data_IF_908800143800
#
_entry.id   IF_908800143800
#
_cell.length_a   1.000
_cell.length_b   1.000
_cell.length_c   1.000
_cell.angle_alpha   90.00
_cell.angle_beta   90.00
_cell.angle_gamma   90.00
#
_symmetry.space_group_name_H-M   'P 1'
#
loop_
_entity.id
_entity.type
_entity.pdbx_description
1 polymer ?
#
# COMPACT_ATOMS: atom_id res chain seq x y z
N UNK A 1 2.05 25.60 22.14
CA UNK A 1 2.67 27.04 22.12
C UNK A 1 3.75 27.53 23.69
N UNK A 2 4.80 27.36 23.50
CA UNK A 2 5.76 27.47 24.92
C UNK A 2 5.27 28.89 25.16
N UNK A 3 4.88 29.27 26.65
CA UNK A 3 4.57 30.48 26.94
C UNK A 3 6.42 31.11 27.32
N UNK A 4 6.37 32.13 26.60
CA UNK A 4 7.56 33.39 26.92
C UNK A 4 7.94 33.39 28.41
N UNK A 5 8.82 33.94 28.49
CA UNK A 5 8.73 34.44 29.57
C UNK A 5 8.06 35.82 30.41
N UNK A 6 8.23 36.45 28.77
CA UNK A 6 7.41 37.95 29.07
C UNK A 6 5.98 37.49 29.08
N UNK A 7 5.18 36.22 28.60
CA UNK A 7 3.89 36.02 28.69
C UNK A 7 4.20 35.74 30.52
N UNK A 8 4.59 35.19 31.44
CA UNK A 8 4.94 35.17 32.86
C UNK A 8 4.95 36.12 33.90
N UNK A 9 5.12 37.27 33.49
CA UNK A 9 5.87 38.20 34.03
C UNK A 9 4.44 38.52 34.92
N UNK A 10 5.21 39.34 36.78
CA UNK A 10 3.62 39.39 36.93
C UNK A 10 3.85 40.97 37.22
N UNK A 11 4.56 42.01 36.69
CA UNK A 11 4.56 43.33 36.53
C UNK A 11 4.74 43.88 35.32
N UNK A 12 4.74 45.17 34.92
CA UNK A 12 4.80 45.55 33.79
C UNK A 12 6.98 45.89 33.62
N UNK A 13 7.31 45.06 32.20
CA UNK A 13 9.29 45.59 32.54
C UNK A 13 9.35 46.60 32.94
N UNK A 14 10.49 47.03 33.47
CA UNK A 14 10.99 48.25 33.24
C UNK A 14 11.86 49.34 31.98
N UNK A 15 11.67 50.24 31.30
CA UNK A 15 11.91 50.92 30.11
C UNK A 15 13.38 49.90 29.70
N UNK A 16 14.68 49.93 31.11
CA UNK A 16 15.45 49.99 30.85
C UNK A 16 16.17 48.59 30.61
N UNK A 17 15.42 47.52 30.70
CA UNK A 17 15.31 45.82 31.07
C UNK A 17 15.32 45.74 29.48
N UNK A 18 14.50 46.83 28.21
CA UNK A 18 14.33 46.34 26.93
C UNK A 18 15.27 46.15 26.19
N UNK A 19 16.45 46.64 26.50
CA UNK A 19 17.91 46.75 25.61
C UNK A 19 18.91 46.33 26.38
N UNK A 20 18.66 44.97 27.75
CA UNK A 20 19.39 44.22 28.21
C UNK A 20 19.73 42.90 27.61
N UNK A 21 20.35 42.48 27.12
CA UNK A 21 20.83 41.03 27.41
C UNK A 21 20.73 40.07 28.46
N UNK A 22 20.75 38.50 27.85
CA UNK A 22 20.65 37.74 29.08
C UNK A 22 21.98 37.94 30.04
N UNK A 23 23.08 37.78 29.49
CA UNK A 23 24.94 38.24 30.56
C UNK A 23 24.79 38.72 31.38
N UNK A 24 23.51 40.45 31.01
CA UNK A 24 23.71 41.36 32.06
C UNK A 24 22.72 40.87 33.32
N UNK A 25 22.10 39.72 33.08
CA UNK A 25 21.54 39.37 34.26
C UNK A 25 22.37 37.89 35.07
N UNK A 26 23.68 38.30 34.71
CA UNK A 26 24.63 37.27 35.43
C UNK A 26 25.86 38.02 36.42
N UNK A 27 26.11 37.88 37.59
CA UNK A 27 26.91 38.40 38.42
C UNK A 27 28.28 37.97 37.97
N UNK A 28 29.49 38.58 38.87
CA UNK A 28 30.88 38.26 38.82
C UNK A 28 31.35 36.58 38.55
N UNK A 29 30.81 35.74 39.05
CA UNK A 29 30.88 34.76 39.80
C UNK A 29 30.41 33.57 38.76
N UNK A 30 29.63 34.15 38.00
CA UNK A 30 28.69 33.73 36.34
C UNK A 30 27.85 32.87 37.01
N UNK A 31 27.07 32.84 37.92
CA UNK A 31 25.53 32.84 38.37
C UNK A 31 24.30 33.87 38.09
N UNK A 32 23.09 33.03 37.73
CA UNK A 32 22.22 34.43 38.02
C UNK A 32 21.86 35.43 39.00
N UNK A 33 21.95 36.82 38.56
CA UNK A 33 22.03 37.79 39.21
C UNK A 33 20.70 37.44 39.93
N UNK A 34 19.81 36.93 40.55
CA UNK A 34 18.88 37.06 40.86
C UNK A 34 17.99 38.02 41.16
N UNK A 35 18.29 38.96 42.11
CA UNK A 35 18.14 40.50 42.91
C UNK A 35 17.90 41.33 41.64
N UNK A 36 18.21 41.51 40.54
CA UNK A 36 17.65 42.05 39.36
C UNK A 36 16.46 41.92 38.85
N UNK A 37 15.98 40.67 38.50
CA UNK A 37 14.66 39.54 37.45
C UNK A 37 13.61 39.49 38.99
N UNK A 38 14.22 39.00 40.17
CA UNK A 38 13.09 38.36 41.21
C UNK A 38 11.88 39.12 41.53
N UNK A 39 11.80 40.01 41.25
CA UNK A 39 10.36 40.80 41.60
C UNK A 39 9.55 41.03 40.63
N UNK A 40 9.91 40.38 39.35
CA UNK A 40 9.28 40.61 37.76
C UNK A 40 8.54 38.84 37.31
N UNK A 41 9.11 38.12 38.04
CA UNK A 41 8.63 36.64 37.67
C UNK A 41 7.96 36.31 39.25
N UNK A 42 6.87 34.86 39.20
CA UNK A 42 6.27 34.19 39.61
C UNK A 42 7.25 32.79 39.94
N UNK A 43 7.45 32.37 41.12
CA UNK A 43 8.44 31.63 41.53
C UNK A 43 8.57 30.92 40.63
N UNK A 44 7.27 29.79 40.01
CA UNK A 44 7.59 28.96 39.28
C UNK A 44 8.29 29.27 38.02
N UNK A 45 8.27 30.88 37.40
CA UNK A 45 8.92 31.45 36.42
C UNK A 45 10.50 31.23 37.14
N UNK A 46 10.84 31.47 38.45
CA UNK A 46 11.97 31.62 38.94
C UNK A 46 12.55 30.33 39.16
N UNK A 47 11.85 29.20 39.73
CA UNK A 47 12.54 28.22 39.34
C UNK A 47 13.02 27.42 38.14
N UNK A 48 11.88 27.74 37.35
CA UNK A 48 12.80 27.65 35.81
C UNK A 48 13.65 28.42 35.34
N UNK A 49 14.12 29.34 35.59
CA UNK A 49 15.96 30.16 35.22
C UNK A 49 16.39 29.78 36.06
N UNK A 50 16.45 29.57 37.51
CA UNK A 50 17.32 28.94 38.22
C UNK A 50 17.82 27.20 37.63
N UNK A 51 17.01 26.35 36.86
CA UNK A 51 16.91 25.57 36.42
C UNK A 51 18.02 25.04 35.60
N UNK A 52 18.09 26.41 34.53
CA UNK A 52 18.93 26.48 33.41
C UNK A 52 20.21 27.24 34.00
N UNK A 53 21.59 26.87 33.78
CA UNK A 53 22.74 27.40 34.44
C UNK A 53 23.02 28.46 33.38
N UNK A 54 23.49 29.82 33.43
CA UNK A 54 23.61 30.82 32.78
C UNK A 54 24.87 30.67 32.09
N UNK A 55 24.74 31.08 30.58
CA UNK A 55 25.76 31.08 29.84
C UNK A 55 26.97 31.43 29.91
N UNK A 56 27.55 30.65 30.14
CA UNK A 56 29.10 30.66 30.58
C UNK A 56 30.14 30.57 29.24
N UNK A 57 31.29 30.93 29.02
CA UNK A 57 32.28 30.62 28.30
C UNK A 57 33.02 29.25 28.09
N UNK A 58 32.69 28.44 28.98
CA UNK A 58 33.22 27.15 28.88
C UNK A 58 31.81 25.91 28.64
N UNK A 59 31.07 26.76 27.72
CA UNK A 59 30.04 25.79 27.26
C UNK A 59 29.77 25.50 26.05
N UNK A 60 31.23 26.09 25.48
CA UNK A 60 31.16 26.10 23.71
C UNK A 60 30.67 26.85 23.14
N UNK A 61 30.68 26.52 21.94
CA UNK A 61 29.66 27.14 20.77
C UNK A 61 27.85 26.87 20.83
N UNK A 62 26.94 27.61 20.54
CA UNK A 62 25.29 26.88 20.31
C UNK A 62 25.25 26.73 19.59
N UNK A 63 24.63 24.86 19.82
CA UNK A 63 24.11 24.08 18.63
C UNK A 63 22.88 23.78 18.39
N UNK A 64 22.21 24.36 17.14
CA UNK A 64 21.09 23.56 16.99
C UNK A 64 20.50 22.46 17.74
N UNK A 65 19.63 21.95 18.48
CA UNK A 65 19.03 21.19 19.04
C UNK A 65 17.77 20.36 18.50
N UNK A 66 17.66 19.36 18.60
CA UNK A 66 16.02 18.96 17.86
C UNK A 66 15.22 18.36 19.23
N UNK A 67 14.02 19.35 19.54
CA UNK A 67 13.56 19.04 20.97
C UNK A 67 12.41 18.08 20.81
N UNK A 68 12.44 17.28 19.85
CA UNK A 68 11.32 16.04 19.84
C UNK A 68 12.22 15.07 19.56
N UNK A 69 12.98 14.61 20.35
CA UNK A 69 14.10 13.53 20.61
C UNK A 69 14.80 13.89 21.92
N UNK A 70 14.51 13.04 23.11
CA UNK A 70 15.54 13.14 24.35
C UNK A 70 16.98 13.30 24.41
N UNK A 71 17.25 12.28 23.31
CA UNK A 71 18.65 12.77 22.37
C UNK A 71 19.09 14.54 21.83
N UNK A 72 18.31 15.14 21.47
CA UNK A 72 18.63 16.08 20.89
C UNK A 72 18.87 15.82 19.57
N UNK A 73 18.89 14.69 18.75
CA UNK A 73 19.25 14.30 17.34
C UNK A 73 18.05 14.15 16.78
N UNK A 74 18.59 15.13 15.55
CA UNK A 74 17.44 15.12 14.62
C UNK A 74 17.38 13.63 13.70
N UNK A 75 15.76 13.11 13.64
CA UNK A 75 15.66 12.08 12.64
C UNK A 75 14.66 12.38 12.06
N UNK A 76 14.88 12.00 10.34
CA UNK A 76 13.42 12.12 9.48
C UNK A 76 11.69 11.62 10.23
N UNK A 77 12.64 10.10 11.04
CA UNK A 77 11.41 9.44 11.87
C UNK A 77 10.65 10.33 12.98
N UNK A 78 11.06 11.20 13.87
CA UNK A 78 10.88 11.84 14.65
C UNK A 78 10.24 13.70 13.95
N UNK A 79 10.40 14.03 13.15
CA UNK A 79 10.07 14.92 12.25
C UNK A 79 8.60 14.33 11.72
N UNK A 80 8.61 13.50 10.83
CA UNK A 80 7.43 12.66 10.81
C UNK A 80 6.43 12.22 11.41
N UNK A 81 6.56 11.68 12.82
CA UNK A 81 6.02 11.34 13.95
C UNK A 81 5.25 12.82 14.23
N UNK A 82 6.05 13.76 14.45
CA UNK A 82 5.36 14.91 14.81
C UNK A 82 4.70 15.88 14.12
N UNK A 83 4.61 15.78 12.46
CA UNK A 83 3.96 15.80 11.67
C UNK A 83 2.52 15.39 11.05
N UNK A 84 2.66 14.05 11.70
CA UNK A 84 2.08 12.76 11.09
C UNK A 84 1.07 12.77 13.05
N UNK A 85 1.11 13.57 13.93
CA UNK A 85 0.81 13.61 15.14
C UNK A 85 -1.02 14.09 15.06
N UNK A 86 -2.13 12.99 15.16
CA UNK A 86 -2.99 12.91 14.92
C UNK A 86 -3.24 12.21 13.61
N UNK A 87 -2.64 12.27 12.57
CA UNK A 87 -3.14 11.08 11.53
C UNK A 87 -4.20 10.02 12.21
N UNK A 88 -5.50 9.89 11.19
CA UNK A 88 -6.45 9.14 11.79
C UNK A 88 -5.59 7.21 11.42
N UNK A 89 -5.90 6.75 12.79
CA UNK A 89 -4.95 5.20 12.93
C UNK A 89 -6.07 4.04 11.78
N UNK A 90 -6.93 4.33 11.28
CA UNK A 90 -7.97 3.96 10.11
C UNK A 90 -7.04 4.10 9.03
N UNK A 91 -6.05 5.32 8.44
CA UNK A 91 -5.83 5.23 7.43
C UNK A 91 -3.95 4.90 7.87
N UNK A 92 -3.92 4.85 9.02
CA UNK A 92 -2.30 4.08 9.12
C UNK A 92 -2.50 2.27 8.87
N UNK A 93 -3.55 2.22 9.92
CA UNK A 93 -3.72 0.71 9.40
C UNK A 93 -4.04 -0.19 7.70
N UNK A 94 -4.61 0.86 7.00
CA UNK A 94 -5.43 0.47 5.49
C UNK A 94 -3.81 0.61 4.37
N UNK A 95 -2.93 1.58 4.92
CA UNK A 95 -1.20 1.52 4.46
C UNK A 95 -0.68 0.31 4.73
N UNK A 96 -0.63 0.20 5.59
CA UNK A 96 -0.34 -1.61 6.84
C UNK A 96 -0.54 -2.77 5.82
N UNK A 97 -1.95 -2.71 5.56
CA UNK A 97 -2.44 -3.58 4.98
C UNK A 97 -2.30 -3.74 3.39
N UNK A 98 -2.36 -2.46 2.43
CA UNK A 98 -1.78 -2.55 1.28
C UNK A 98 -0.40 -2.59 1.04
N UNK A 99 0.61 -2.33 1.60
CA UNK A 99 1.48 -2.84 1.84
C UNK A 99 2.20 -3.96 1.67
N UNK A 100 1.59 -4.97 2.52
CA UNK A 100 1.72 -6.06 2.82
C UNK A 100 1.14 -7.29 1.89
N UNK A 101 0.60 -6.64 0.71
CA UNK A 101 -0.23 -7.58 -0.01
C UNK A 101 0.87 -7.39 -1.83
N UNK A 102 1.39 -8.44 -2.00
CA UNK A 102 1.46 -9.07 -3.21
C UNK A 102 0.95 -8.42 -4.32
N UNK A 103 1.72 -8.02 -5.30
CA UNK A 103 1.69 -7.58 -6.54
C UNK A 103 2.32 -6.26 -7.31
N UNK A 104 2.38 -5.89 -8.17
CA UNK A 104 2.71 -4.89 -9.30
C UNK A 104 3.35 -3.66 -8.06
N UNK A 105 4.60 -2.76 -7.82
CA UNK A 105 4.86 -2.12 -7.98
C UNK A 105 4.69 -0.81 -7.73
N UNK A 106 4.37 -0.74 -9.50
CA UNK A 106 3.45 0.86 -9.66
C UNK A 106 2.37 0.87 -9.25
N UNK A 107 1.50 -0.10 -9.58
CA UNK A 107 -0.04 -0.56 -9.05
C UNK A 107 -0.26 -0.10 -7.46
N UNK A 108 0.83 -0.72 -7.04
CA UNK A 108 0.94 -0.50 -5.23
C UNK A 108 1.18 1.12 -5.05
N UNK A 109 2.56 1.08 -5.32
CA UNK A 109 2.54 2.94 -5.43
C UNK A 109 1.69 3.96 -5.67
N UNK A 110 0.79 3.81 -6.35
CA UNK A 110 -0.54 4.25 -7.14
C UNK A 110 -2.03 4.47 -6.38
N UNK A 111 -1.97 3.13 -5.73
CA UNK A 111 -2.64 3.29 -4.60
C UNK A 111 -2.77 4.02 -3.10
N UNK A 112 -1.35 4.03 -2.87
CA UNK A 112 -0.59 4.50 -1.89
C UNK A 112 -1.09 5.83 -2.32
N UNK A 113 -0.71 6.35 -3.06
CA UNK A 113 -1.12 7.81 -3.60
C UNK A 113 -2.92 8.33 -3.55
N UNK A 114 -3.07 7.40 -4.37
CA UNK A 114 -4.79 7.38 -3.79
C UNK A 114 -5.10 7.55 -2.58
N UNK A 115 -5.09 6.61 -1.30
CA UNK A 115 -5.02 6.58 -0.03
C UNK A 115 -4.72 7.49 0.85
N UNK A 116 -3.32 9.01 0.07
CA UNK A 116 -3.10 9.58 0.63
C UNK A 116 -3.43 10.73 0.34
N UNK A 117 -4.74 11.01 -0.83
CA UNK A 117 -5.29 12.10 -1.78
C UNK A 117 -3.55 12.76 -2.15
N UNK A 118 -2.59 12.16 -2.45
CA UNK A 118 -1.63 12.66 -3.24
C UNK A 118 -0.92 12.15 -4.47
N UNK A 119 -2.34 11.55 -5.24
CA UNK A 119 -2.36 11.59 -6.68
C UNK A 119 -2.22 13.23 -7.30
N UNK A 120 -1.23 13.12 -8.27
CA UNK A 120 -1.36 14.63 -9.21
C UNK A 120 -2.41 14.62 -10.05
N UNK A 121 -3.49 15.23 -9.75
CA UNK A 121 -4.70 15.43 -10.74
C UNK A 121 -4.60 17.12 -11.04
N UNK A 122 -5.16 16.85 -11.87
CA UNK A 122 -5.08 18.32 -12.82
C UNK A 122 -5.59 19.59 -11.81
N UNK A 123 -6.02 19.45 -10.41
CA UNK A 123 -6.40 20.24 -9.54
C UNK A 123 -5.10 20.34 -8.63
N UNK A 124 -4.25 19.22 -8.64
CA UNK A 124 -2.81 19.55 -7.73
C UNK A 124 -1.99 20.06 -8.62
N UNK A 125 -1.94 19.87 -9.83
CA UNK A 125 -1.05 20.64 -10.93
C UNK A 125 -1.20 21.92 -10.99
N UNK A 126 -2.43 22.68 -10.57
CA UNK A 126 -2.95 23.93 -10.14
C UNK A 126 -2.18 24.19 -9.14
N UNK A 127 -2.71 23.60 -8.04
CA UNK A 127 -2.39 23.87 -6.40
C UNK A 127 -1.01 24.16 -6.64
N UNK A 128 -0.06 23.63 -7.16
CA UNK A 128 1.39 23.41 -7.56
C UNK A 128 2.22 24.33 -8.59
N UNK A 129 1.05 25.18 -8.84
CA UNK A 129 1.72 25.83 -9.84
C UNK A 129 1.98 25.65 -11.13
N UNK A 130 1.82 24.47 -11.33
CA UNK A 130 2.83 23.71 -12.81
C UNK A 130 1.54 23.37 -14.00
N UNK A 131 0.95 24.20 -14.19
CA UNK A 131 -0.51 24.49 -14.94
C UNK A 131 -1.24 25.94 -15.48
N UNK A 132 -1.05 27.09 -15.84
CA UNK A 132 -1.63 27.95 -15.72
C UNK A 132 -3.10 27.97 -16.02
N UNK A 133 -3.74 27.21 -15.88
CA UNK A 133 -5.41 27.05 -16.00
C UNK A 133 -5.98 25.73 -15.78
N UNK A 134 -6.88 25.30 -14.57
CA UNK A 134 -7.38 24.36 -13.93
C UNK A 134 -8.46 24.32 -14.52
N UNK A 135 -8.65 25.15 -15.41
CA UNK A 135 -10.62 24.43 -16.28
C UNK A 135 -10.47 24.14 -17.83
N UNK A 136 -9.40 23.43 -17.65
CA UNK A 136 -9.24 22.25 -19.24
C UNK A 136 -10.50 21.16 -18.78
N UNK A 137 -11.49 21.75 -18.71
CA UNK A 137 -12.53 21.01 -18.94
C UNK A 137 -13.02 19.96 -19.91
N UNK A 138 -12.06 18.37 -19.63
CA UNK A 138 -11.62 17.20 -20.64
C UNK A 138 -13.27 16.79 -20.32
N UNK A 139 -14.24 17.11 -19.08
CA UNK A 139 -15.38 16.29 -18.60
C UNK A 139 -15.90 17.07 -17.65
N UNK A 140 -16.30 18.52 -18.27
CA UNK A 140 -17.07 19.57 -18.39
C UNK A 140 -17.53 19.22 -16.32
N UNK A 141 -16.73 18.45 -15.54
CA UNK A 141 -16.86 18.93 -14.27
C UNK A 141 -16.03 20.62 -13.81
N UNK A 142 -16.11 21.24 -13.12
CA UNK A 142 -15.95 22.07 -12.15
C UNK A 142 -14.09 21.82 -11.90
N UNK A 143 -13.68 20.79 -11.42
CA UNK A 143 -12.68 20.15 -10.32
C UNK A 143 -12.47 18.73 -10.99
N UNK A 144 -11.82 18.20 -11.64
CA UNK A 144 -10.99 16.94 -11.07
C UNK A 144 -10.66 16.62 -10.39
N UNK A 145 -11.01 15.37 -9.39
CA UNK A 145 -10.71 15.27 -8.02
C UNK A 145 -10.20 13.54 -8.28
N UNK A 146 -9.83 12.90 -7.68
CA UNK A 146 -9.73 11.49 -7.42
C UNK A 146 -10.60 10.60 -7.21
N UNK A 147 -11.90 11.45 -6.64
CA UNK A 147 -13.21 10.43 -6.97
C UNK A 147 -13.39 10.27 -8.40
N UNK A 148 -13.84 11.98 -9.10
CA UNK A 148 -14.46 11.71 -10.18
C UNK A 148 -13.62 10.64 -11.50
N UNK A 149 -12.29 10.68 -11.46
CA UNK A 149 -11.37 10.19 -11.97
C UNK A 149 -11.61 8.62 -11.97
N UNK A 150 -11.96 8.00 -11.30
CA UNK A 150 -11.78 6.88 -10.31
C UNK A 150 -13.41 6.44 -10.21
N UNK A 151 -13.99 6.89 -10.28
CA UNK A 151 -15.67 6.86 -9.37
C UNK A 151 -16.71 7.53 -10.66
N UNK A 152 -17.01 8.65 -10.56
CA UNK A 152 -17.83 9.38 -10.92
C UNK A 152 -17.60 10.21 -12.99
N UNK A 153 -16.94 9.83 -13.25
CA UNK A 153 -16.52 10.23 -14.88
C UNK A 153 -17.60 9.31 -15.38
N UNK A 154 -17.86 9.61 -15.81
CA UNK A 154 -19.20 8.98 -16.94
C UNK A 154 -18.54 7.12 -17.77
N UNK A 155 -16.73 7.61 -18.13
CA UNK A 155 -16.61 6.11 -18.65
C UNK A 155 -15.62 5.42 -17.34
N UNK A 156 -15.71 5.57 -16.16
CA UNK A 156 -15.59 5.49 -15.05
C UNK A 156 -16.95 4.67 -14.70
N UNK A 157 -17.94 5.10 -14.83
CA UNK A 157 -19.28 4.52 -14.28
C UNK A 157 -19.13 3.44 -14.81
N UNK A 158 -19.59 3.40 -16.49
CA UNK A 158 -19.45 2.74 -17.33
C UNK A 158 -18.79 1.15 -17.55
N UNK A 159 -17.19 1.41 -16.86
CA UNK A 159 -16.54 0.60 -16.81
C UNK A 159 -17.05 -0.72 -15.23
N UNK A 160 -17.73 0.55 -14.35
CA UNK A 160 -17.86 -0.03 -13.03
C UNK A 160 -19.03 -0.68 -13.02
N UNK A 161 -19.60 -0.54 -14.49
CA UNK A 161 -21.19 -1.32 -14.37
C UNK A 161 -20.70 -2.69 -15.14
N UNK A 162 -19.74 -2.44 -16.07
CA UNK A 162 -19.72 -3.64 -16.84
C UNK A 162 -18.59 -4.99 -15.74
N UNK A 163 -17.90 -4.25 -15.45
CA UNK A 163 -17.01 -5.31 -14.17
C UNK A 163 -18.30 -5.88 -12.77
N UNK A 164 -19.14 -5.11 -12.58
CA UNK A 164 -20.07 -5.57 -11.39
C UNK A 164 -21.53 -6.29 -11.85
N UNK A 165 -21.80 -5.38 -13.12
CA UNK A 165 -22.77 -5.43 -13.34
C UNK A 165 -23.76 -4.67 -12.91
N UNK A 166 -25.23 -4.39 -13.78
CA UNK A 166 -26.72 -3.65 -13.36
C UNK A 166 -27.02 -3.70 -11.96
N UNK A 167 -27.06 -4.55 -11.68
CA UNK A 167 -28.09 -4.60 -9.98
C UNK A 167 -26.83 -4.73 -8.80
N UNK A 168 -25.99 -4.32 -9.23
CA UNK A 168 -24.68 -3.96 -8.15
C UNK A 168 -24.35 -2.70 -7.79
N UNK A 169 -24.07 -2.25 -9.22
CA UNK A 169 -23.57 -1.27 -9.31
C UNK A 169 -24.27 0.40 -8.79
N UNK A 170 -25.43 0.45 -8.18
CA UNK A 170 -26.14 1.17 -7.51
C UNK A 170 -25.38 1.25 -5.69
N UNK A 171 -25.47 0.01 -5.69
CA UNK A 171 -25.01 -0.15 -4.02
C UNK A 171 -23.45 -0.20 -3.89
N UNK A 172 -23.08 -0.06 -4.88
CA UNK A 172 -21.41 0.04 -5.24
C UNK A 172 -20.70 1.50 -4.97
N UNK A 173 -21.53 2.13 -5.68
CA UNK A 173 -21.68 3.80 -5.94
C UNK A 173 -21.77 4.54 -4.43
N UNK A 174 -22.57 3.63 -4.00
CA UNK A 174 -23.05 4.60 -2.51
C UNK A 174 -22.25 5.19 -1.57
N UNK A 175 -21.11 4.74 -1.38
CA UNK A 175 -20.77 4.67 -0.08
C UNK A 175 -19.76 5.92 -0.24
N UNK A 176 -18.91 7.04 1.13
CA UNK A 176 -17.94 7.93 1.02
C UNK A 176 -17.31 6.76 0.33
N UNK A 177 -16.38 7.97 -0.76
CA UNK A 177 -15.19 7.54 -1.39
C UNK A 177 -13.87 7.04 -0.55
N UNK A 178 -13.45 7.13 0.51
CA UNK A 178 -12.56 6.50 1.69
C UNK A 178 -13.07 4.99 1.89
N UNK A 179 -14.11 4.92 2.23
CA UNK A 179 -15.12 3.55 3.03
C UNK A 179 -15.07 3.11 1.77
N UNK A 180 -15.52 3.25 0.35
CA UNK A 180 -15.74 2.55 -0.99
C UNK A 180 -14.44 1.74 -1.30
N UNK A 181 -13.18 2.69 -1.24
CA UNK A 181 -11.47 2.85 -1.72
C UNK A 181 -11.05 1.43 -0.93
N UNK A 182 -11.40 1.90 0.38
CA UNK A 182 -10.76 0.72 1.36
C UNK A 182 -11.77 -0.54 1.75
N UNK A 183 -12.81 -0.33 1.34
CA UNK A 183 -13.37 -1.84 1.57
C UNK A 183 -13.42 -2.89 0.24
N UNK A 184 -13.40 -2.35 -1.19
CA UNK A 184 -12.99 -3.28 -2.37
C UNK A 184 -11.50 -3.39 -2.00
N UNK A 185 -10.44 -2.27 -1.78
CA UNK A 185 -8.78 -3.06 -1.56
C UNK A 185 -8.96 -3.75 -0.76
N UNK A 186 -9.61 -3.57 0.53
CA UNK A 186 -8.71 -4.51 1.36
C UNK A 186 -9.81 -5.78 2.33
N UNK A 187 -11.17 -5.73 1.74
CA UNK A 187 -12.40 -6.29 2.22
C UNK A 187 -12.72 -6.95 1.53
N UNK A 188 -12.41 -7.43 0.01
CA UNK A 188 -12.69 -7.96 -1.29
C UNK A 188 -11.80 -9.43 -1.12
N UNK A 189 -13.35 -10.02 -1.41
CA UNK A 189 -12.86 -11.61 -1.56
C UNK A 189 -12.59 -12.40 -2.86
N UNK A 190 -11.99 -13.08 -2.47
CA UNK A 190 -11.62 -13.80 -3.86
C UNK A 190 -12.47 -15.24 -4.02
N UNK A 191 -13.23 -13.93 -5.31
CA UNK A 191 -14.13 -14.38 -6.07
C UNK A 191 -13.30 -15.23 -7.20
N UNK A 192 -13.85 -16.37 -8.04
CA UNK A 192 -13.50 -17.33 -8.96
C UNK A 192 -13.16 -16.84 -9.97
N UNK A 193 -11.75 -17.11 -10.64
CA UNK A 193 -10.86 -16.43 -11.29
C UNK A 193 -9.82 -15.23 -11.30
N UNK A 194 -10.92 -14.07 -10.90
CA UNK A 194 -9.53 -13.55 -10.38
C UNK A 194 -9.69 -12.59 -8.78
N UNK A 195 -8.94 -12.71 -8.11
CA UNK A 195 -9.44 -11.89 -7.08
C UNK A 195 -9.60 -10.67 -6.85
N UNK A 196 -10.80 -10.44 -6.04
CA UNK A 196 -12.14 -8.93 -6.12
C UNK A 196 -10.69 -8.18 -6.46
N UNK A 197 -9.76 -7.76 -5.16
CA UNK A 197 -8.89 -6.72 -4.94
C UNK A 197 -7.72 -6.62 -5.91
N UNK A 198 -7.49 -7.54 -6.65
CA UNK A 198 -6.65 -7.66 -8.00
C UNK A 198 -7.31 -6.72 -9.03
N UNK A 199 -8.55 -7.28 -8.54
CA UNK A 199 -9.09 -6.69 -10.50
C UNK A 199 -9.43 -4.92 -9.89
N UNK A 200 -9.74 -4.76 -8.80
CA UNK A 200 -10.35 -3.54 -7.87
C UNK A 200 -8.88 -2.70 -8.21
N UNK A 201 -8.11 -3.08 -7.95
CA UNK A 201 -7.03 -2.00 -7.55
C UNK A 201 -6.42 -1.83 -9.64
N UNK A 202 -6.75 -2.86 -10.12
CA UNK A 202 -6.29 -2.78 -11.33
C UNK A 202 -7.03 -1.67 -12.45
N UNK A 203 -8.36 -1.86 -12.45
CA UNK A 203 -9.25 -1.49 -12.78
C UNK A 203 -9.21 0.32 -12.43
N UNK A 204 -9.05 0.46 -11.10
CA UNK A 204 -8.63 2.07 -10.83
C UNK A 204 -7.04 2.61 -11.44
N UNK A 205 -6.53 1.83 -11.26
CA UNK A 205 -5.29 2.24 -12.33
C UNK A 205 -5.25 2.02 -13.84
N UNK A 206 -6.04 1.36 -14.57
CA UNK A 206 -6.39 1.49 -15.76
C UNK A 206 -6.77 2.64 -16.37
N UNK A 207 -7.98 3.12 -15.46
CA UNK A 207 -8.79 4.10 -15.50
C UNK A 207 -7.99 5.83 -15.48
N UNK A 208 -7.25 5.66 -13.99
CA UNK A 208 -6.34 7.16 -14.27
C UNK A 208 -5.42 6.75 -15.62
N UNK A 209 -5.16 5.79 -15.46
CA UNK A 209 -4.07 5.73 -16.73
C UNK A 209 -4.53 5.85 -18.48
N UNK A 210 -6.07 5.94 -18.51
CA UNK A 210 -6.60 6.28 -19.58
C UNK A 210 -6.95 7.39 -19.42
N UNK A 211 -7.27 8.50 -18.59
CA UNK A 211 -7.93 9.33 -18.24
C UNK A 211 -6.70 9.92 -18.54
N UNK A 212 -5.37 10.08 -17.78
CA UNK A 212 -4.30 10.84 -18.35
C UNK A 212 -3.36 10.70 -19.97
N UNK A 213 -4.03 9.82 -20.41
CA UNK A 213 -3.69 9.64 -21.58
C UNK A 213 -4.44 10.61 -22.85
N UNK A 214 -5.98 10.10 -21.93
CA UNK A 214 -7.00 11.38 -22.96
C UNK A 214 -6.91 13.03 -22.58
N UNK A 215 -6.11 13.32 -21.54
CA UNK A 215 -5.68 14.46 -20.85
C UNK A 215 -4.52 15.17 -21.72
N UNK A 216 -3.11 14.48 -21.84
CA UNK A 216 -2.03 14.37 -22.60
C UNK A 216 -1.59 14.16 -24.15
N UNK A 217 -2.56 13.29 -24.76
CA UNK A 217 -2.37 12.78 -25.34
C UNK A 217 -3.58 13.07 -26.71
N UNK A 218 -4.53 13.16 -26.45
CA UNK A 218 -6.22 13.34 -26.89
C UNK A 218 -6.44 12.16 -27.04
N UNK A 219 -6.16 10.89 -26.91
CA UNK A 219 -6.70 9.73 -26.70
C UNK A 219 -8.07 9.71 -26.60
N UNK A 220 -8.83 8.82 -27.30
CA UNK A 220 -10.32 8.60 -26.96
C UNK A 220 -10.37 7.15 -26.37
N UNK A 221 -10.51 6.98 -25.17
CA UNK A 221 -10.95 5.83 -24.60
C UNK A 221 -12.39 4.82 -24.44
N UNK A 222 -12.14 3.98 -25.33
CA UNK A 222 -13.29 3.23 -25.78
C UNK A 222 -13.62 2.45 -24.24
N UNK A 223 -14.77 1.88 -23.65
CA UNK A 223 -14.88 1.56 -22.85
C UNK A 223 -15.01 -0.32 -22.56
N UNK A 224 -15.32 -0.59 -23.89
CA UNK A 224 -15.06 -1.73 -24.28
C UNK A 224 -13.96 -2.16 -23.96
N UNK A 225 -13.00 -1.89 -24.68
CA UNK A 225 -11.77 -2.22 -24.71
C UNK A 225 -10.63 -1.99 -23.05
N UNK A 226 -11.23 -0.75 -22.76
CA UNK A 226 -10.90 -0.47 -21.20
C UNK A 226 -11.20 -1.63 -20.03
N UNK A 227 -12.22 -1.81 -20.30
CA UNK A 227 -13.05 -3.25 -19.57
C UNK A 227 -11.95 -4.62 -19.95
N UNK A 228 -11.82 -4.94 -21.20
CA UNK A 228 -10.73 -6.23 -21.32
C UNK A 228 -9.66 -5.88 -21.08
N UNK A 229 -9.01 -4.69 -21.13
CA UNK A 229 -7.62 -4.50 -20.69
C UNK A 229 -7.28 -4.45 -19.03
N UNK A 230 -8.48 -4.32 -18.20
CA UNK A 230 -8.40 -4.42 -16.70
C UNK A 230 -8.06 -5.79 -16.67
N UNK A 231 -9.43 -6.24 -17.16
CA UNK A 231 -9.54 -7.81 -16.90
C UNK A 231 -8.41 -8.73 -17.09
N UNK A 232 -7.55 -8.43 -18.23
CA UNK A 232 -6.44 -9.25 -19.08
C UNK A 232 -5.14 -8.92 -17.71
N UNK A 233 -5.24 -7.82 -17.30
CA UNK A 233 -3.84 -7.08 -16.76
C UNK A 233 -4.35 -7.51 -15.24
N UNK A 234 -5.31 -7.74 -14.84
CA UNK A 234 -5.66 -8.24 -13.50
C UNK A 234 -5.53 -9.87 -13.62
N UNK A 235 -5.53 -10.71 -14.64
CA UNK A 235 -5.72 -12.18 -14.70
C UNK A 235 -3.55 -12.01 -14.47
N UNK A 236 -3.42 -11.46 -15.30
CA UNK A 236 -1.41 -11.34 -15.48
C UNK A 236 -1.48 -11.35 -13.92
N UNK A 237 -1.55 -10.34 -13.53
CA UNK A 237 -1.20 -10.06 -12.06
C UNK A 237 -1.38 -11.13 -11.13
N UNK A 238 -2.31 -11.37 -11.15
CA UNK A 238 -2.85 -13.21 -10.12
C UNK A 238 -1.74 -13.94 -10.56
N UNK A 239 -1.54 -13.87 -12.11
CA UNK A 239 -0.51 -15.14 -12.39
C UNK A 239 0.60 -14.71 -12.06
N UNK A 240 1.47 -13.67 -12.39
CA UNK A 240 2.54 -13.37 -11.58
C UNK A 240 2.96 -13.50 -10.31
N UNK A 241 1.79 -12.92 -9.16
CA UNK A 241 1.45 -13.39 -8.02
C UNK A 241 1.70 -14.61 -7.66
N UNK A 242 1.09 -15.53 -8.21
CA UNK A 242 0.94 -17.05 -7.87
C UNK A 242 2.26 -17.34 -7.94
N UNK A 243 2.95 -17.10 -9.44
CA UNK A 243 4.66 -17.73 -9.55
C UNK A 243 5.64 -17.23 -8.62
N UNK A 244 5.07 -16.25 -8.40
CA UNK A 244 5.84 -15.48 -7.35
C UNK A 244 6.38 -16.19 -5.88
N UNK A 245 4.77 -16.51 -5.58
CA UNK A 245 4.83 -17.70 -4.67
C UNK A 245 5.16 -18.36 -4.19
N UNK A 246 4.93 -19.26 -5.47
CA UNK A 246 5.55 -20.39 -5.85
C UNK A 246 7.26 -20.60 -5.45
N UNK A 247 7.63 -19.44 -6.36
CA UNK A 247 9.23 -19.04 -6.65
C UNK A 247 9.63 -19.33 -5.03
N UNK A 248 9.00 -17.95 -4.40
CA UNK A 248 9.29 -18.16 -2.65
C UNK A 248 9.53 -19.58 -1.80
N UNK A 249 8.19 -20.39 -1.53
CA UNK A 249 7.88 -21.77 -1.61
C UNK A 249 8.98 -22.39 -1.94
N UNK A 250 9.39 -22.43 -3.19
CA UNK A 250 10.44 -23.42 -3.90
C UNK A 250 12.02 -22.79 -3.02
N UNK A 251 12.21 -21.42 -2.61
CA UNK A 251 13.27 -21.52 -2.14
C UNK A 251 13.34 -21.41 -0.92
N UNK A 252 12.19 -21.38 0.03
CA UNK A 252 11.85 -22.37 1.17
C UNK A 252 12.28 -22.91 1.46
N UNK A 253 11.73 -23.83 0.59
CA UNK A 253 11.83 -25.43 0.39
C UNK A 253 12.97 -25.78 0.25
N UNK A 254 13.85 -25.36 -0.46
CA UNK A 254 15.16 -25.61 -0.96
C UNK A 254 15.99 -25.25 0.24
N UNK A 255 16.18 -24.37 1.17
CA UNK A 255 16.71 -23.54 2.20
C UNK A 255 16.37 -24.72 3.36
N UNK A 256 15.18 -25.30 3.68
CA UNK A 256 14.55 -26.03 4.88
C UNK A 256 15.22 -27.67 4.99
N UNK A 257 15.08 -28.12 3.22
CA UNK A 257 15.12 -29.28 2.85
C UNK A 257 16.59 -30.05 2.71
N UNK A 258 17.55 -28.61 2.47
CA UNK A 258 19.10 -28.87 2.12
C UNK A 258 19.46 -29.35 0.71
N UNK A 259 18.52 -28.90 -0.08
CA UNK A 259 18.67 -28.54 -1.45
C UNK A 259 20.28 -27.92 -2.05
N UNK A 260 21.34 -27.85 -1.95
CA UNK A 260 22.07 -27.20 -1.84
C UNK A 260 22.77 -27.75 -3.71
N UNK A 261 23.13 -26.80 -4.52
CA UNK A 261 23.42 -27.13 -5.89
C UNK A 261 24.71 -27.75 -5.62
N UNK A 262 25.43 -28.51 -6.79
CA UNK A 262 26.57 -29.61 -6.82
C UNK A 262 27.92 -28.99 -6.49
N UNK A 263 27.88 -27.14 -6.81
CA UNK A 263 28.93 -26.63 -6.29
C UNK A 263 29.24 -25.91 -5.13
N UNK A 264 27.89 -25.95 -4.59
CA UNK A 264 27.97 -24.96 -3.12
C UNK A 264 28.27 -26.45 -2.29
N UNK A 265 28.03 -27.65 -2.88
CA UNK A 265 28.22 -29.42 -2.31
C UNK A 265 29.68 -28.97 -2.14
N UNK A 266 30.32 -29.42 -3.64
CA UNK A 266 31.81 -29.30 -3.34
C UNK A 266 32.40 -28.23 -3.06
N UNK A 267 32.29 -27.18 -2.26
CA UNK A 267 32.91 -25.95 -1.61
C UNK A 267 32.82 -26.46 0.07
N UNK A 268 31.82 -26.98 0.27
CA UNK A 268 31.82 -27.35 1.18
C UNK A 268 32.36 -28.70 1.61
N UNK A 269 31.95 -29.51 0.62
CA UNK A 269 33.25 -30.54 0.62
C UNK A 269 34.40 -30.51 0.81
N UNK A 270 34.87 -29.46 0.15
CA UNK A 270 36.61 -29.59 -0.19
C UNK A 270 37.20 -29.09 1.49
N UNK A 271 36.89 -28.87 2.24
CA UNK A 271 37.04 -28.66 3.38
C UNK A 271 36.92 -29.69 4.52
N UNK A 272 36.38 -31.09 4.46
CA UNK A 272 36.19 -32.48 5.04
C UNK A 272 37.17 -33.59 4.84
N UNK A 273 37.31 -34.51 5.96
CA UNK A 273 38.04 -35.63 5.84
C UNK A 273 37.16 -36.33 5.08
N UNK A 274 37.80 -37.35 3.89
CA UNK A 274 37.43 -38.52 3.37
C UNK A 274 36.17 -39.80 3.81
N UNK A 275 36.52 -39.92 5.28
CA UNK A 275 35.71 -40.88 6.04
C UNK A 275 34.08 -39.53 6.64
N UNK A 276 34.27 -38.25 6.82
CA UNK A 276 33.10 -37.94 6.93
C UNK A 276 32.38 -37.23 5.61
N UNK A 277 32.69 -37.05 4.14
CA UNK A 277 32.48 -37.54 3.27
C UNK A 277 31.81 -38.59 2.81
N UNK A 278 32.09 -39.72 3.27
CA UNK A 278 31.30 -40.86 2.56
C UNK A 278 29.98 -40.93 3.46
N UNK A 279 30.17 -40.20 4.81
CA UNK A 279 28.41 -40.63 5.64
C UNK A 279 27.80 -39.50 4.93
N UNK A 280 28.58 -38.35 4.82
CA UNK A 280 27.31 -37.58 4.25
C UNK A 280 27.11 -37.83 2.83
N UNK A 281 27.61 -38.41 2.07
CA UNK A 281 26.93 -38.78 0.68
C UNK A 281 25.98 -39.87 1.23
N UNK A 282 26.13 -40.56 2.10
CA UNK A 282 24.97 -41.77 2.36
C UNK A 282 23.75 -41.50 2.57
N UNK A 283 24.11 -39.78 3.41
CA UNK A 283 22.74 -39.51 4.36
C UNK A 283 22.04 -38.83 3.21
N UNK A 284 22.89 -38.02 2.39
CA UNK A 284 22.42 -37.27 0.98
C UNK A 284 21.63 -38.17 0.05
N UNK A 285 22.54 -39.23 -0.11
CA UNK A 285 21.87 -40.12 -0.91
C UNK A 285 20.52 -40.87 -0.39
N UNK A 286 20.44 -41.06 1.15
CA UNK A 286 19.05 -41.47 1.83
C UNK A 286 18.26 -40.31 1.70
N UNK A 287 18.25 -38.81 2.09
CA UNK A 287 17.65 -38.14 2.01
C UNK A 287 16.82 -37.68 0.40
N UNK A 288 17.62 -38.04 -0.52
CA UNK A 288 17.20 -38.02 -1.80
C UNK A 288 16.24 -39.28 -2.74
N UNK A 289 16.54 -40.23 -1.83
CA UNK A 289 15.49 -41.19 -1.98
C UNK A 289 13.92 -41.07 -1.63
N UNK A 290 14.45 -40.54 -0.40
CA UNK A 290 12.98 -40.55 0.55
C UNK A 290 12.42 -39.42 -0.11
N UNK A 291 12.40 -37.90 -0.61
CA UNK A 291 12.22 -37.28 -1.35
C UNK A 291 11.55 -37.32 -2.58
N UNK A 292 12.66 -38.01 -3.51
CA UNK A 292 12.01 -38.86 -4.85
C UNK A 292 10.39 -39.72 -4.55
N UNK A 293 10.39 -40.19 -3.71
CA UNK A 293 9.12 -41.06 -2.99
C UNK A 293 7.88 -39.76 -2.47
N UNK A 294 8.42 -38.83 -1.84
CA UNK A 294 7.23 -37.92 -1.49
C UNK A 294 7.24 -37.00 -2.62
N UNK A 295 8.15 -36.26 -3.24
CA UNK A 295 7.64 -35.63 -4.41
C UNK A 295 6.86 -36.51 -5.58
N UNK A 296 6.68 -37.78 -5.89
CA UNK A 296 6.30 -38.69 -6.52
C UNK A 296 4.68 -38.81 -5.63
N UNK A 297 4.53 -38.84 -4.47
CA UNK A 297 3.01 -38.52 -3.88
C UNK A 297 2.27 -37.45 -4.46
N UNK A 298 3.26 -36.53 -4.25
CA UNK A 298 2.57 -35.22 -4.16
C UNK A 298 2.09 -34.65 -5.47
N UNK A 299 2.69 -35.15 -7.18
CA UNK A 299 2.40 -35.32 -8.11
C UNK A 299 1.03 -35.83 -8.31
N UNK A 300 1.67 -36.97 -8.14
CA UNK A 300 0.10 -37.86 -8.17
C UNK A 300 -0.93 -37.67 -7.45
N UNK A 301 -1.26 -36.67 -6.11
CA UNK A 301 -2.12 -36.50 -5.87
C UNK A 301 -2.74 -35.19 -5.94
N UNK A 302 -2.04 -34.37 -6.63
CA UNK A 302 -1.91 -33.19 -7.68
C UNK A 302 -2.92 -33.23 -9.40
N UNK A 303 -1.86 -34.59 -9.65
CA UNK A 303 -2.66 -35.09 -10.82
C UNK A 303 -4.26 -35.30 -10.67
N UNK A 304 -4.55 -36.35 -9.24
CA UNK A 304 -6.12 -36.45 -8.97
C UNK A 304 -6.82 -35.76 -8.96
N UNK A 305 -6.62 -34.24 -8.22
CA UNK A 305 -7.49 -33.20 -7.84
C UNK A 305 -7.52 -32.44 -9.34
N UNK A 306 -6.65 -32.51 -10.17
CA UNK A 306 -6.62 -31.86 -11.28
C UNK A 306 -7.56 -32.29 -12.11
N UNK A 307 -7.60 -33.66 -12.49
CA UNK A 307 -8.91 -34.57 -13.15
C UNK A 307 -10.47 -34.61 -12.84
N UNK A 308 -10.31 -34.83 -11.10
CA UNK A 308 -11.51 -34.59 -10.41
C UNK A 308 -12.07 -33.09 -11.02
N UNK A 309 -11.37 -32.06 -10.69
CA UNK A 309 -11.87 -30.80 -11.20
C UNK A 309 -12.19 -30.55 -12.94
N UNK A 310 -11.48 -30.83 -13.62
CA UNK A 310 -11.66 -30.90 -14.90
C UNK A 310 -13.37 -31.60 -15.21
N UNK A 311 -13.66 -33.02 -14.52
CA UNK A 311 -14.39 -33.43 -14.58
C UNK A 311 -15.97 -32.79 -14.00
N UNK A 312 -15.64 -32.19 -12.51
CA UNK A 312 -16.60 -31.09 -12.39
C UNK A 312 -17.28 -30.14 -13.15
N UNK A 313 -15.92 -29.34 -13.47
CA UNK A 313 -16.43 -28.29 -14.66
C UNK A 313 -17.39 -29.24 -15.62
N UNK A 314 -16.57 -30.18 -16.61
CA UNK A 314 -17.37 -30.50 -17.51
C UNK A 314 -18.98 -31.01 -16.99
N UNK A 315 -19.07 -31.29 -15.79
CA UNK A 315 -20.30 -32.11 -15.35
C UNK A 315 -21.15 -30.63 -15.07
N UNK A 316 -20.73 -29.23 -14.74
CA UNK A 316 -20.87 -28.73 -14.31
C UNK A 316 -21.72 -27.60 -15.92
N UNK A 317 -21.03 -27.34 -16.46
CA UNK A 317 -20.83 -27.48 -18.33
C UNK A 317 -22.11 -27.71 -18.99
N UNK A 318 -22.33 -29.15 -18.68
CA UNK A 318 -23.13 -30.36 -19.19
C UNK A 318 -24.10 -29.61 -18.42
N UNK A 319 -24.38 -29.10 -17.43
CA UNK A 319 -25.63 -28.94 -16.90
C UNK A 319 -26.16 -27.99 -17.01
N UNK A 320 -25.33 -26.50 -17.33
CA UNK A 320 -25.49 -25.45 -17.61
C UNK A 320 -25.97 -25.71 -19.09
N UNK A 321 -25.55 -26.35 -20.00
CA UNK A 321 -26.06 -26.77 -21.21
C UNK A 321 -27.62 -27.02 -21.63
N UNK A 322 -27.96 -28.28 -20.69
CA UNK A 322 -28.81 -28.84 -20.69
C UNK A 322 -30.20 -27.91 -20.04
N UNK A 323 -29.82 -26.79 -18.90
CA UNK A 323 -30.57 -25.73 -18.39
C UNK A 323 -30.83 -24.54 -19.63
N UNK A 324 -29.85 -24.55 -20.01
CA UNK A 324 -30.09 -23.30 -21.12
C UNK A 324 -30.53 -24.13 -22.57
N UNK A 325 -30.28 -25.21 -22.72
CA UNK A 325 -31.46 -26.00 -23.93
C UNK A 325 -32.89 -25.86 -23.32
N UNK A 326 -33.29 -26.45 -21.98
CA UNK A 326 -34.60 -26.45 -21.31
C UNK A 326 -35.35 -25.15 -21.91
N UNK A 327 -34.28 -24.25 -20.98
CA UNK A 327 -35.03 -22.60 -21.24
C UNK A 327 -35.58 -22.49 -22.21
N UNK A 328 -34.65 -22.37 -23.43
CA UNK A 328 -34.90 -22.28 -24.90
C UNK A 328 -35.84 -23.29 -25.58
N UNK A 329 -35.65 -24.20 -25.06
CA UNK A 329 -37.26 -24.84 -25.94
C UNK A 329 -38.72 -24.95 -24.87
N UNK A 330 -38.67 -24.12 -23.71
CA UNK A 330 -39.78 -23.31 -23.79
C UNK A 330 -40.62 -22.66 -24.57
N UNK A 331 -39.60 -21.61 -24.98
CA UNK A 331 -40.31 -20.50 -25.63
C UNK A 331 -40.58 -20.81 -27.43
N UNK A 332 -40.35 -22.05 -27.39
CA UNK A 332 -40.82 -22.87 -28.48
C UNK A 332 -41.53 -24.05 -28.60
N UNK A 333 -42.67 -23.21 -28.78
CA UNK A 333 -44.18 -24.44 -28.93
C UNK A 333 -44.16 -24.40 -30.43
N UNK A 334 -43.28 -25.24 -30.57
CA UNK A 334 -43.64 -25.68 -32.26
C UNK A 334 -43.29 -26.98 -33.13
N UNK A 335 -43.04 -28.37 -32.95
CA UNK A 335 -42.85 -29.26 -34.01
C UNK A 335 -41.88 -29.02 -34.80
N UNK A 336 -40.79 -29.77 -34.53
CA UNK A 336 -39.94 -30.67 -35.54
C UNK A 336 -39.02 -31.99 -34.74
N UNK A 337 -39.79 -33.20 -35.41
CA UNK A 337 -38.74 -34.20 -34.81
C UNK A 337 -37.29 -34.69 -34.73
N UNK A 338 -36.80 -35.22 -33.88
CA UNK A 338 -35.18 -35.32 -34.16
C UNK A 338 -35.11 -36.70 -34.68
N UNK A 339 -34.16 -36.67 -35.90
CA UNK A 339 -33.88 -38.33 -36.57
C UNK A 339 -32.65 -38.50 -35.31
N UNK A 340 -32.78 -39.80 -35.27
CA UNK A 340 -31.95 -41.09 -34.64
C UNK A 340 -31.03 -41.31 -35.43
N UNK A 341 -29.50 -40.58 -35.54
CA UNK A 341 -28.51 -41.65 -35.70
C UNK A 341 -27.56 -41.60 -35.05
N UNK A 342 -26.77 -42.78 -35.32
CA UNK A 342 -25.76 -43.76 -34.51
C UNK A 342 -24.47 -43.04 -34.95
N UNK A 343 -23.34 -43.28 -33.83
CA UNK A 343 -21.47 -43.02 -34.10
C UNK A 343 -20.95 -42.81 -33.35
#
# INVERSE_FOLDING_TARGET
>A
MESTLGDIVTSEIPSQLHQMSVIDFVDCNGTWNSGSFQHLLPTEGLLKVAAIPPLTDCLGEDKPFWGLTPSSSFTVSSIFEAVTEGVDVSRQRNQNLMWRRNGLGKVRMFLWLVLNNALLTNSEHARCHMVADSSREVCGAHQETIEHVLRDYDNAFFVWHELIGRAKVGEFLSSPFNDWFSKNLLEGNETYDIAWNTLFGTACWQLWSARNREVIVGEETCTKSLVLTIKAKAMEFQVSRTNFLNIQLQKRYKYTHGQWGRDTWRAIAGGLAPDVMEVLEMVTRGMARTQRTEEAKNNEEVKKKTVENGERVGRRAQTAFYRKSKELGRDKGDSVAVPAALG
#
